data_IF_057276164748
#
_entry.id   IF_057276164748
#
_cell.length_a   1.000
_cell.length_b   1.000
_cell.length_c   1.000
_cell.angle_alpha   90.00
_cell.angle_beta   90.00
_cell.angle_gamma   90.00
#
_symmetry.space_group_name_H-M   'P 1'
#
loop_
_entity.id
_entity.type
_entity.pdbx_description
1 polymer ?
#
# COMPACT_ATOMS: atom_id res chain seq x y z
N UNK A 1 -10.15 -25.91 -21.39
CA UNK A 1 -10.67 -25.23 -20.28
C UNK A 1 -12.43 -24.76 -20.38
N UNK A 2 -13.28 -24.50 -19.74
CA UNK A 2 -14.42 -24.27 -19.55
C UNK A 2 -14.34 -22.81 -19.64
N UNK A 3 -14.56 -22.00 -20.45
CA UNK A 3 -15.07 -20.74 -20.29
C UNK A 3 -16.13 -20.42 -20.23
N UNK A 4 -17.18 -19.77 -19.14
CA UNK A 4 -18.87 -19.56 -18.89
C UNK A 4 -18.49 -17.73 -19.08
N UNK A 5 -19.44 -17.46 -20.48
CA UNK A 5 -19.23 -16.28 -20.45
C UNK A 5 -20.69 -16.02 -20.06
N UNK A 6 -20.49 -15.16 -19.13
CA UNK A 6 -21.68 -15.06 -17.77
C UNK A 6 -23.00 -13.63 -19.27
N UNK A 7 -22.84 -13.16 -20.04
CA UNK A 7 -23.59 -11.95 -20.81
C UNK A 7 -24.29 -13.17 -21.69
N UNK A 8 -24.17 -13.92 -22.24
CA UNK A 8 -24.67 -15.07 -22.83
C UNK A 8 -24.79 -16.69 -22.55
N UNK A 9 -24.86 -16.05 -20.81
CA UNK A 9 -25.77 -18.23 -20.21
C UNK A 9 -24.97 -19.08 -20.97
N UNK A 10 -23.74 -18.81 -21.61
CA UNK A 10 -22.84 -20.05 -22.65
C UNK A 10 -21.76 -20.46 -22.18
N UNK A 11 -21.76 -22.01 -21.99
CA UNK A 11 -19.96 -22.78 -21.35
C UNK A 11 -19.60 -22.91 -23.19
N UNK A 12 -18.48 -22.13 -22.84
CA UNK A 12 -17.49 -22.28 -24.43
C UNK A 12 -15.68 -23.64 -23.68
N UNK A 13 -16.22 -24.51 -24.82
CA UNK A 13 -14.53 -25.42 -24.03
C UNK A 13 -13.92 -25.05 -25.41
N UNK A 14 -12.48 -24.42 -24.50
CA UNK A 14 -11.52 -24.42 -25.55
C UNK A 14 -9.56 -24.79 -25.26
N UNK A 15 -8.94 -25.17 -25.89
CA UNK A 15 -7.78 -25.76 -25.38
C UNK A 15 -6.83 -24.37 -25.70
N UNK A 16 -5.52 -24.88 -24.29
CA UNK A 16 -4.86 -24.31 -24.57
C UNK A 16 -3.15 -24.86 -24.66
N UNK A 17 -2.16 -24.15 -25.28
CA UNK A 17 -0.70 -24.94 -25.12
C UNK A 17 -0.55 -24.22 -23.78
N UNK A 18 -0.72 -22.50 -23.68
CA UNK A 18 -0.40 -22.02 -22.11
C UNK A 18 -1.24 -21.32 -21.48
N UNK A 19 -1.63 -21.25 -20.43
CA UNK A 19 -2.42 -20.39 -19.41
C UNK A 19 -1.79 -19.22 -19.03
N UNK A 20 -2.11 -18.24 -19.36
CA UNK A 20 -1.85 -17.35 -18.55
C UNK A 20 -3.01 -16.62 -17.07
N UNK A 21 -3.07 -16.69 -15.85
CA UNK A 21 -3.88 -15.94 -14.92
C UNK A 21 -3.62 -14.88 -14.59
N UNK A 22 -4.81 -13.86 -15.12
CA UNK A 22 -4.57 -12.44 -14.49
C UNK A 22 -6.17 -11.50 -14.03
N UNK A 23 -6.15 -12.35 -13.07
CA UNK A 23 -7.23 -11.96 -12.41
C UNK A 23 -7.56 -10.81 -11.56
N UNK A 24 -6.74 -10.23 -10.99
CA UNK A 24 -6.17 -9.20 -10.35
C UNK A 24 -7.48 -9.33 -8.75
N UNK A 25 -7.30 -8.69 -7.74
CA UNK A 25 -8.12 -8.51 -6.71
C UNK A 25 -9.76 -7.83 -6.47
N UNK A 26 -10.08 -7.94 -6.09
CA UNK A 26 -11.25 -7.41 -5.71
C UNK A 26 -11.39 -6.63 -4.02
N UNK A 27 -12.25 -5.44 -3.70
CA UNK A 27 -12.48 -5.03 -3.08
C UNK A 27 -13.03 -5.91 -1.49
N UNK A 28 -12.56 -6.05 -0.16
CA UNK A 28 -13.49 -6.53 0.71
C UNK A 28 -14.53 -6.30 1.35
N UNK A 29 -15.62 -6.64 0.98
CA UNK A 29 -17.04 -6.08 1.59
C UNK A 29 -17.29 -7.46 2.71
N UNK A 30 -17.58 -6.70 4.12
CA UNK A 30 -17.52 -7.15 5.32
C UNK A 30 -18.66 -7.25 5.49
N UNK A 31 -19.58 -8.66 6.09
CA UNK A 31 -20.35 -9.07 6.52
C UNK A 31 -20.88 -8.22 7.54
N UNK A 32 -21.51 -7.10 7.12
CA UNK A 32 -22.49 -6.39 8.31
C UNK A 32 -23.97 -6.30 7.60
N UNK A 33 -24.38 -5.93 8.91
CA UNK A 33 -25.60 -5.79 9.09
C UNK A 33 -25.84 -4.01 8.23
N UNK A 34 -26.93 -3.60 7.24
CA UNK A 34 -26.67 -2.44 6.36
C UNK A 34 -25.78 -2.77 5.06
N UNK A 35 -25.05 -3.52 4.72
CA UNK A 35 -24.09 -3.23 3.76
C UNK A 35 -24.41 -3.38 2.48
N UNK A 36 -26.21 -3.58 2.02
CA UNK A 36 -26.50 -3.54 1.18
C UNK A 36 -27.30 -2.12 1.09
N UNK A 37 -27.40 -0.97 1.90
CA UNK A 37 -27.89 0.08 1.87
C UNK A 37 -27.46 0.46 0.29
N UNK A 38 -28.04 1.54 -0.03
CA UNK A 38 -27.49 2.18 -1.46
C UNK A 38 -26.58 3.28 -0.60
N UNK A 39 -26.02 3.96 -1.58
CA UNK A 39 -24.89 4.88 -1.33
C UNK A 39 -23.85 4.21 -0.27
N UNK A 40 -23.41 3.09 0.06
CA UNK A 40 -22.47 2.31 0.07
C UNK A 40 -21.64 1.84 -1.04
N UNK A 41 -20.40 2.55 -1.05
CA UNK A 41 -19.67 2.34 -2.67
C UNK A 41 -18.54 1.62 -2.10
N UNK A 42 -17.51 0.77 -3.85
CA UNK A 42 -16.36 0.55 -3.40
C UNK A 42 -15.38 1.65 -4.39
N UNK A 43 -14.21 1.51 -3.89
CA UNK A 43 -13.32 2.02 -5.22
C UNK A 43 -12.13 1.20 -5.07
N UNK A 44 -12.13 1.05 -6.70
CA UNK A 44 -11.20 -0.16 -7.49
C UNK A 44 -10.79 0.32 -8.77
N UNK A 45 -12.03 0.85 -9.44
CA UNK A 45 -11.93 0.95 -11.03
C UNK A 45 -12.76 2.28 -11.32
N UNK A 46 -12.66 2.99 -12.57
CA UNK A 46 -13.02 4.01 -13.49
C UNK A 46 -14.59 4.06 -13.10
N UNK A 47 -15.33 2.82 -13.88
CA UNK A 47 -16.19 2.60 -12.96
C UNK A 47 -16.74 3.06 -11.45
N UNK A 48 -16.19 2.41 -10.38
CA UNK A 48 -16.28 3.21 -9.37
C UNK A 48 -15.97 4.72 -9.56
N UNK A 49 -15.06 5.18 -9.99
CA UNK A 49 -14.57 6.04 -9.67
C UNK A 49 -16.40 7.07 -10.10
N UNK A 50 -16.57 6.71 -11.39
CA UNK A 50 -17.63 7.72 -12.07
C UNK A 50 -18.81 7.58 -11.16
N UNK A 51 -19.09 6.63 -10.34
CA UNK A 51 -20.47 6.77 -9.77
C UNK A 51 -19.57 7.31 -8.21
N UNK A 52 -18.64 7.36 -7.69
CA UNK A 52 -18.18 8.12 -6.49
C UNK A 52 -18.49 9.59 -7.18
N UNK A 53 -18.10 9.81 -7.99
CA UNK A 53 -18.33 11.38 -8.41
C UNK A 53 -19.53 11.92 -8.98
N UNK A 54 -20.33 10.87 -9.32
CA UNK A 54 -21.97 11.64 -9.52
C UNK A 54 -22.31 11.78 -8.22
N UNK A 55 -22.46 10.77 -7.05
CA UNK A 55 -23.03 10.54 -6.14
C UNK A 55 -22.52 11.68 -4.63
N UNK A 56 -21.07 11.68 -4.76
CA UNK A 56 -20.64 12.80 -4.22
C UNK A 56 -21.50 14.38 -4.36
N UNK A 57 -21.70 14.74 -5.38
CA UNK A 57 -22.57 15.95 -5.72
C UNK A 57 -23.37 16.44 -4.88
N UNK A 58 -24.21 15.07 -4.29
CA UNK A 58 -25.52 15.27 -3.23
C UNK A 58 -24.70 15.24 -1.93
N UNK A 59 -24.34 14.56 -1.85
CA UNK A 59 -23.54 14.30 -0.29
C UNK A 59 -22.80 15.16 0.20
N UNK A 60 -23.30 15.71 1.28
CA UNK A 60 -22.69 16.46 2.57
C UNK A 60 -21.85 15.60 3.80
N UNK A 61 -21.88 14.72 4.04
CA UNK A 61 -21.53 14.26 5.28
C UNK A 61 -20.63 12.71 4.33
N UNK A 62 -19.18 12.84 4.18
CA UNK A 62 -18.93 11.45 3.88
C UNK A 62 -18.18 10.48 4.49
N UNK A 63 -18.55 9.34 4.89
CA UNK A 63 -17.89 8.32 5.78
C UNK A 63 -16.79 7.54 4.85
N UNK A 64 -15.52 7.61 5.12
CA UNK A 64 -14.62 6.53 4.36
C UNK A 64 -14.13 5.87 5.24
N UNK A 65 -14.01 4.37 4.76
CA UNK A 65 -14.15 3.27 6.17
C UNK A 65 -12.65 2.44 5.11
N UNK A 66 -11.68 2.57 6.33
CA UNK A 66 -10.19 2.21 6.37
C UNK A 66 -9.34 2.96 5.68
N UNK A 67 -8.24 3.73 6.73
CA UNK A 67 -7.63 4.66 6.51
C UNK A 67 -5.91 3.61 6.08
N UNK A 68 -5.70 3.42 4.89
CA UNK A 68 -4.91 3.17 4.43
C UNK A 68 -4.72 4.31 2.35
N UNK A 69 -3.64 3.66 2.07
CA UNK A 69 -3.74 4.54 0.99
C UNK A 69 -4.95 5.04 0.13
N UNK A 70 -5.18 4.23 0.07
CA UNK A 70 -6.93 4.50 -0.85
C UNK A 70 -7.91 5.80 0.38
N UNK A 71 -7.78 5.14 1.52
CA UNK A 71 -9.31 5.61 2.18
C UNK A 71 -8.75 7.28 2.45
N UNK A 72 -7.14 7.28 2.60
CA UNK A 72 -6.24 8.75 3.05
C UNK A 72 -6.50 9.56 2.27
N UNK A 73 -6.43 8.78 0.63
CA UNK A 73 -6.67 10.13 -0.57
C UNK A 73 -8.07 10.26 -0.50
N UNK A 74 -8.84 9.35 -0.62
CA UNK A 74 -10.30 9.96 -0.72
C UNK A 74 -10.89 10.68 0.08
N UNK A 75 -10.23 10.74 1.56
CA UNK A 75 -10.90 11.75 2.04
C UNK A 75 -9.95 13.11 1.99
N UNK A 76 -8.41 13.03 1.76
CA UNK A 76 -8.15 14.54 1.14
C UNK A 76 -9.28 15.07 0.12
N UNK A 77 -9.55 13.79 -0.97
CA UNK A 77 -10.01 14.70 -2.03
C UNK A 77 -11.35 15.15 -1.37
N UNK A 78 -12.57 14.64 -0.77
CA UNK A 78 -13.55 14.64 -0.38
C UNK A 78 -14.02 16.20 0.84
N UNK A 79 -12.66 16.42 1.55
CA UNK A 79 -12.26 17.37 2.47
C UNK A 79 -11.88 18.63 1.13
N UNK A 80 -11.02 18.65 0.23
CA UNK A 80 -10.93 19.91 -0.75
C UNK A 80 -12.10 19.80 -1.59
N UNK A 81 -12.67 19.56 -1.78
CA UNK A 81 -14.38 19.63 -2.15
C UNK A 81 -15.34 20.25 -1.34
N UNK A 82 -14.93 20.53 0.16
CA UNK A 82 -16.09 21.29 1.11
C UNK A 82 -16.87 20.32 1.32
N UNK A 83 -16.84 18.73 1.74
CA UNK A 83 -17.47 18.34 2.64
C UNK A 83 -16.58 17.75 3.80
N UNK A 84 -17.91 17.16 4.80
CA UNK A 84 -17.53 17.02 5.98
C UNK A 84 -17.42 15.29 5.75
N UNK A 85 -16.14 15.15 6.05
CA UNK A 85 -15.43 13.58 5.67
C UNK A 85 -14.77 13.48 7.35
N UNK A 86 -15.54 11.78 7.07
CA UNK A 86 -15.39 11.22 9.00
C UNK A 86 -14.52 9.95 7.98
N UNK A 87 -13.09 9.64 8.64
CA UNK A 87 -12.33 8.59 8.08
C UNK A 87 -12.09 7.54 9.33
N UNK A 88 -12.81 6.63 9.13
CA UNK A 88 -13.28 5.22 10.07
C UNK A 88 -11.88 4.22 9.90
N UNK A 89 -10.60 4.00 11.22
CA UNK A 89 -10.35 3.06 10.87
C UNK A 89 -10.04 1.88 12.07
N UNK A 90 -10.13 0.48 11.83
CA UNK A 90 -9.73 0.09 13.58
C UNK A 90 -8.39 -0.07 14.04
N UNK A 91 -7.65 -0.09 13.50
CA UNK A 91 -6.42 0.43 13.36
C UNK A 91 -6.28 1.98 14.35
N UNK A 92 -5.33 1.94 15.64
CA UNK A 92 -4.73 3.25 15.93
C UNK A 92 -4.43 4.25 15.54
N UNK A 93 -3.86 4.54 14.15
CA UNK A 93 -3.85 5.51 13.26
C UNK A 93 -3.64 4.81 11.79
N UNK A 94 -3.58 6.18 10.41
CA UNK A 94 -3.62 6.28 9.36
C UNK A 94 -2.82 5.52 9.39
N UNK A 95 -2.38 4.54 8.16
CA UNK A 95 -1.52 4.08 7.30
C UNK A 95 -0.74 3.12 8.22
N UNK A 96 -1.02 2.69 9.39
CA UNK A 96 -0.44 1.51 10.52
C UNK A 96 0.06 0.72 9.85
N UNK A 97 0.05 -0.15 8.87
CA UNK A 97 0.68 -0.93 7.66
C UNK A 97 1.83 -1.10 7.26
N UNK A 98 2.07 0.50 6.57
CA UNK A 98 2.52 1.43 6.05
C UNK A 98 4.22 1.72 6.54
N UNK A 99 3.69 3.03 7.25
CA UNK A 99 4.40 3.94 8.11
C UNK A 99 4.47 3.72 9.68
N UNK A 100 5.31 4.16 9.95
CA UNK A 100 5.52 4.16 11.55
C UNK A 100 4.96 5.50 12.50
N UNK A 101 4.73 5.62 13.90
CA UNK A 101 4.02 6.48 14.07
C UNK A 101 4.75 8.32 14.00
N UNK A 102 6.11 8.16 14.00
CA UNK A 102 6.70 9.89 13.84
C UNK A 102 6.07 10.31 12.55
N UNK A 103 5.62 9.26 11.15
CA UNK A 103 5.51 9.56 10.13
C UNK A 103 3.47 10.02 10.25
N UNK A 104 2.61 9.14 10.83
CA UNK A 104 1.38 9.03 10.67
C UNK A 104 0.76 10.18 11.24
N UNK A 105 1.71 10.43 12.76
CA UNK A 105 0.92 11.56 13.74
C UNK A 105 1.31 12.71 12.94
N UNK A 106 2.92 13.19 12.00
CA UNK A 106 2.52 14.37 10.91
C UNK A 106 1.46 14.64 10.33
N UNK A 107 0.94 13.03 9.62
CA UNK A 107 0.11 13.22 8.67
C UNK A 107 -1.43 13.00 9.12
N UNK A 108 -2.03 12.71 10.50
CA UNK A 108 -2.85 12.83 10.84
C UNK A 108 -3.28 14.53 11.66
N UNK A 109 -2.15 14.99 12.20
CA UNK A 109 -2.14 16.27 12.34
C UNK A 109 -2.57 17.22 11.21
N UNK A 110 -2.31 17.06 9.93
CA UNK A 110 -2.45 18.08 8.71
C UNK A 110 -3.84 17.37 8.18
N UNK A 111 -5.03 16.33 8.32
CA UNK A 111 -6.11 16.03 8.47
C UNK A 111 -6.98 16.84 9.70
N UNK A 112 -6.20 16.53 11.13
CA UNK A 112 -7.25 17.42 11.71
C UNK A 112 -7.31 18.97 11.15
N UNK A 113 -5.97 19.05 11.01
CA UNK A 113 -6.38 21.30 10.52
C UNK A 113 -7.22 21.37 9.52
N UNK A 114 -7.10 20.24 8.19
CA UNK A 114 -8.24 20.80 7.33
C UNK A 114 -9.91 20.39 7.86
N UNK A 115 -9.93 19.78 9.12
CA UNK A 115 -11.11 19.58 9.81
C UNK A 115 -11.76 17.88 9.80
N UNK A 116 -10.82 17.42 8.94
CA UNK A 116 -11.25 15.82 8.92
C UNK A 116 -11.56 15.21 10.28
N UNK A 117 -12.73 14.07 10.21
CA UNK A 117 -13.04 13.56 11.53
C UNK A 117 -11.99 12.60 11.67
N UNK A 118 -11.45 12.32 12.63
CA UNK A 118 -10.63 10.91 12.40
C UNK A 118 -11.06 10.17 14.08
N UNK A 119 -11.28 8.91 13.24
CA UNK A 119 -12.24 8.06 14.15
C UNK A 119 -11.68 6.95 14.08
N UNK A 120 -10.00 6.63 14.63
CA UNK A 120 -8.94 5.55 14.61
C UNK A 120 -9.02 4.52 15.69
N UNK A 121 -8.83 3.49 15.80
CA UNK A 121 -8.99 2.23 16.48
C UNK A 121 -10.73 1.89 17.40
N UNK A 122 -11.57 2.22 16.12
CA UNK A 122 -12.81 2.25 15.93
C UNK A 122 -13.66 0.87 14.92
N UNK A 123 -13.75 0.15 15.21
CA UNK A 123 -14.48 -1.12 13.77
C UNK A 123 -15.79 -0.76 13.90
N UNK A 124 -16.28 -0.92 12.70
CA UNK A 124 -17.67 -1.03 12.20
C UNK A 124 -18.70 -1.90 12.61
N UNK A 125 -20.14 -1.76 12.93
CA UNK A 125 -20.62 -2.88 13.20
C UNK A 125 -21.77 -3.17 12.47
N UNK A 126 -22.73 -1.64 12.08
CA UNK A 126 -23.57 -1.88 11.31
C UNK A 126 -23.78 -0.45 10.54
N UNK A 127 -24.46 -0.70 9.68
CA UNK A 127 -24.89 0.64 8.91
C UNK A 127 -27.15 1.21 9.04
N UNK A 128 -26.73 1.90 9.29
CA UNK A 128 -28.73 2.43 9.49
C UNK A 128 -28.90 3.55 8.10
N UNK A 129 -30.38 2.73 7.86
CA UNK A 129 -30.35 4.18 6.48
C UNK A 129 -31.99 4.38 6.59
N UNK A 130 -32.55 5.11 5.75
CA UNK A 130 -34.24 5.38 5.41
C UNK A 130 -33.84 5.22 4.01
N UNK A 131 -35.33 4.46 3.49
CA UNK A 131 -35.57 4.81 2.30
C UNK A 131 -34.45 3.75 1.32
N UNK A 132 -34.01 2.56 2.02
CA UNK A 132 -33.15 1.71 1.17
C UNK A 132 -31.62 2.92 0.63
N UNK A 133 -31.77 3.99 1.61
CA UNK A 133 -30.64 4.95 1.88
C UNK A 133 -29.50 4.96 3.02
N UNK A 134 -28.06 4.92 3.03
CA UNK A 134 -27.27 4.62 3.94
C UNK A 134 -27.82 6.22 5.06
N UNK A 135 -28.07 6.27 6.28
CA UNK A 135 -28.01 7.62 6.95
C UNK A 135 -26.90 7.33 7.67
N UNK A 136 -26.20 6.60 8.62
CA UNK A 136 -25.76 6.22 9.80
C UNK A 136 -24.73 5.36 9.29
N UNK A 137 -23.13 5.04 10.00
CA UNK A 137 -22.11 4.52 10.19
C UNK A 137 -22.40 4.36 11.80
N UNK A 138 -22.69 2.63 12.63
CA UNK A 138 -22.73 2.62 13.46
C UNK A 138 -21.09 2.37 13.78
N UNK A 139 -19.62 2.23 15.14
CA UNK A 139 -19.06 1.57 15.44
C UNK A 139 -19.11 1.17 16.98
N UNK A 140 -18.63 0.04 17.60
CA UNK A 140 -18.46 -0.33 18.95
C UNK A 140 -18.38 0.99 19.41
N UNK A 141 -17.73 2.07 19.55
CA UNK A 141 -17.70 3.65 19.90
C UNK A 141 -18.70 4.44 19.82
N UNK A 142 -19.19 5.25 18.75
CA UNK A 142 -19.69 6.03 18.09
C UNK A 142 -21.01 5.98 17.02
N UNK A 143 -21.44 7.05 16.73
CA UNK A 143 -22.27 6.59 15.40
C UNK A 143 -22.23 8.14 14.29
N UNK A 144 -21.95 7.79 13.64
CA UNK A 144 -21.69 8.93 12.42
C UNK A 144 -22.48 9.01 11.16
N UNK A 145 -23.06 10.24 11.21
CA UNK A 145 -24.09 10.29 10.17
C UNK A 145 -23.39 10.64 9.12
N UNK A 146 -23.53 10.10 7.87
CA UNK A 146 -23.51 9.98 6.39
C UNK A 146 -24.35 9.60 5.30
N UNK A 147 -24.06 10.71 4.15
CA UNK A 147 -25.02 10.43 3.23
C UNK A 147 -24.23 9.79 1.80
N UNK A 148 -22.90 9.49 2.23
CA UNK A 148 -22.41 8.62 1.12
C UNK A 148 -20.67 8.03 2.10
N UNK A 149 -20.70 6.44 1.54
CA UNK A 149 -19.47 5.72 2.11
C UNK A 149 -19.20 5.17 1.23
N UNK A 150 -18.03 5.19 1.49
CA UNK A 150 -16.71 4.44 0.70
C UNK A 150 -16.00 3.65 1.50
N UNK A 151 -16.05 2.25 0.82
CA UNK A 151 -15.37 1.40 1.80
C UNK A 151 -13.36 1.35 1.21
N UNK A 152 -13.07 0.93 1.57
CA UNK A 152 -11.58 1.21 1.55
C UNK A 152 -10.93 0.22 2.93
N UNK A 153 -10.63 -1.08 2.90
CA UNK A 153 -10.60 -1.85 3.86
C UNK A 153 -9.95 -2.80 3.42
N UNK A 154 -9.34 -3.09 1.58
CA UNK A 154 -8.94 -3.39 1.54
C UNK A 154 -8.86 -4.39 0.48
N UNK A 155 -8.23 -5.17 -0.17
CA UNK A 155 -7.89 -5.96 -1.17
C UNK A 155 -8.27 -7.96 -0.81
N UNK A 156 -8.44 -8.41 -1.71
CA UNK A 156 -8.58 -10.08 -1.85
C UNK A 156 -8.35 -10.48 -3.32
N UNK A 157 -7.76 -11.33 -3.41
CA UNK A 157 -7.16 -12.17 -4.81
C UNK A 157 -8.50 -12.75 -5.31
N UNK A 158 -8.46 -12.05 -6.62
CA UNK A 158 -9.70 -12.90 -7.49
C UNK A 158 -9.96 -14.37 -7.68
N UNK A 159 -9.86 -14.93 -7.13
CA UNK A 159 -9.19 -16.25 -7.44
C UNK A 159 -10.14 -17.73 -7.20
N UNK A 160 -11.78 -17.06 -6.69
CA UNK A 160 -12.13 -17.91 -6.39
C UNK A 160 -12.91 -19.08 -7.42
N UNK A 161 -12.67 -18.95 -8.83
CA UNK A 161 -13.22 -19.64 -9.78
C UNK A 161 -11.89 -20.71 -10.15
N UNK A 162 -10.31 -20.49 -9.39
CA UNK A 162 -9.34 -21.30 -9.90
C UNK A 162 -9.35 -22.47 -8.01
N UNK A 163 -10.12 -22.12 -7.19
CA UNK A 163 -9.89 -22.57 -5.43
C UNK A 163 -9.98 -24.48 -6.29
N UNK A 164 -8.98 -24.95 -5.29
CA UNK A 164 -8.60 -26.39 -5.22
C UNK A 164 -7.98 -26.77 -6.31
N UNK A 165 -7.62 -25.78 -7.87
CA UNK A 165 -6.95 -26.45 -8.85
C UNK A 165 -5.63 -26.14 -8.77
N UNK A 166 -4.99 -24.76 -8.31
CA UNK A 166 -3.54 -24.58 -7.73
C UNK A 166 -3.22 -24.40 -6.43
N UNK A 167 -1.92 -24.29 -6.54
CA UNK A 167 -1.27 -23.88 -4.56
C UNK A 167 -1.78 -22.07 -4.71
N UNK A 168 -1.93 -22.26 -3.40
CA UNK A 168 -2.74 -20.52 -2.61
C UNK A 168 -2.34 -20.64 -1.38
N UNK A 169 -2.10 -19.15 -1.52
CA UNK A 169 -1.78 -19.24 0.03
C UNK A 169 -2.97 -18.94 0.97
N UNK A 170 -3.37 -19.16 2.01
CA UNK A 170 -4.93 -19.03 3.03
C UNK A 170 -5.36 -17.83 2.92
N UNK A 171 -5.13 -16.51 1.95
CA UNK A 171 -6.38 -15.49 1.19
C UNK A 171 -6.55 -16.03 -0.12
N UNK A 172 -6.07 -17.15 -0.68
CA UNK A 172 -6.12 -17.46 -2.22
C UNK A 172 -5.49 -17.20 -3.23
N UNK A 173 -4.36 -15.99 -2.62
CA UNK A 173 -3.14 -15.65 -3.46
C UNK A 173 -2.60 -16.91 -4.50
N UNK A 174 -2.97 -16.67 -5.72
CA UNK A 174 -1.83 -17.87 -6.57
C UNK A 174 -0.64 -18.16 -5.89
N UNK A 175 -0.04 -18.86 -5.25
CA UNK A 175 1.73 -19.63 -5.20
C UNK A 175 2.28 -19.64 -6.72
N UNK A 176 3.66 -18.38 -7.00
CA UNK A 176 4.35 -18.35 -7.92
C UNK A 176 5.89 -18.51 -7.88
N UNK A 177 6.21 -19.43 -8.60
CA UNK A 177 8.03 -19.43 -8.79
C UNK A 177 8.55 -18.26 -8.97
N UNK A 178 9.47 -18.16 -8.99
CA UNK A 178 10.68 -16.78 -9.92
C UNK A 178 10.60 -16.54 -11.54
N UNK A 179 10.00 -17.64 -12.01
CA UNK A 179 9.23 -16.94 -13.23
C UNK A 179 8.26 -17.25 -13.75
N UNK A 180 7.35 -17.11 -12.91
CA UNK A 180 5.90 -16.70 -12.90
C UNK A 180 4.89 -18.11 -13.02
N UNK A 181 5.73 -19.15 -12.54
CA UNK A 181 4.78 -20.57 -12.89
C UNK A 181 4.08 -20.65 -11.77
N UNK A 182 2.71 -21.40 -11.82
CA UNK A 182 2.27 -21.87 -10.49
C UNK A 182 2.61 -23.72 -10.45
N UNK A 183 1.81 -23.83 -9.41
CA UNK A 183 1.90 -25.37 -9.23
C UNK A 183 1.55 -26.45 -10.53
N UNK A 184 0.75 -25.83 -11.38
CA UNK A 184 0.38 -26.66 -12.39
C UNK A 184 1.09 -26.50 -14.06
N UNK A 185 1.90 -27.48 -14.96
CA UNK A 185 2.36 -27.19 -15.99
C UNK A 185 1.68 -26.52 -16.46
N UNK A 186 2.28 -25.61 -17.63
CA UNK A 186 1.54 -25.09 -18.47
C UNK A 186 0.90 -23.51 -18.27
N UNK A 187 1.06 -23.80 -16.61
CA UNK A 187 -0.30 -22.20 -16.28
C UNK A 187 0.74 -21.04 -15.90
N UNK A 188 0.75 -20.24 -16.24
CA UNK A 188 1.52 -19.00 -15.20
C UNK A 188 0.62 -18.10 -14.66
N UNK A 189 1.12 -17.34 -13.30
CA UNK A 189 -0.23 -16.22 -12.84
C UNK A 189 0.71 -14.85 -13.01
N UNK A 190 -0.08 -13.90 -12.84
CA UNK A 190 0.49 -12.60 -12.66
C UNK A 190 -0.34 -11.18 -11.84
N UNK A 191 0.09 -10.58 -11.15
CA UNK A 191 -0.38 -9.54 -10.75
C UNK A 191 -1.16 -10.01 -9.35
N UNK A 192 -2.39 -8.72 -8.82
CA UNK A 192 -2.84 -8.95 -7.92
C UNK A 192 -3.71 -10.38 -7.28
N UNK A 193 -3.36 -11.14 -8.09
CA UNK A 193 -4.44 -12.85 -8.23
C UNK A 193 -2.76 -13.06 -7.43
N UNK A 194 -1.55 -13.28 -7.23
CA UNK A 194 -0.37 -14.05 -7.11
C UNK A 194 0.35 -13.42 -5.72
N UNK A 195 0.63 -14.06 -5.31
CA UNK A 195 1.88 -14.07 -3.74
C UNK A 195 3.16 -13.24 -4.95
N UNK A 196 4.06 -12.96 -4.09
CA UNK A 196 5.47 -11.91 -4.45
C UNK A 196 6.54 -12.54 -3.24
N UNK A 197 7.64 -12.55 -3.95
CA UNK A 197 8.90 -12.86 -2.72
C UNK A 197 8.96 -11.21 -2.06
N UNK A 198 9.09 -11.33 -1.04
CA UNK A 198 9.24 -10.39 -0.13
C UNK A 198 10.68 -9.97 0.64
N UNK A 199 11.25 -9.50 -0.15
CA UNK A 199 12.88 -9.42 0.43
C UNK A 199 13.56 -8.77 1.19
N UNK A 200 12.28 -8.09 2.53
CA UNK A 200 13.10 -7.51 3.53
C UNK A 200 13.38 -8.91 4.72
N UNK A 201 12.15 -9.56 4.20
CA UNK A 201 12.43 -11.18 4.90
C UNK A 201 12.43 -12.52 4.52
N UNK A 202 12.70 -12.19 2.54
CA UNK A 202 12.86 -13.47 1.93
C UNK A 202 11.29 -14.47 2.08
N UNK A 203 10.71 -14.30 2.26
CA UNK A 203 9.35 -14.97 2.15
C UNK A 203 8.15 -14.38 0.99
N UNK A 204 7.32 -15.46 0.61
CA UNK A 204 5.99 -15.17 -0.13
C UNK A 204 5.25 -14.40 0.90
N UNK A 205 4.31 -13.26 0.68
CA UNK A 205 3.62 -12.34 0.96
C UNK A 205 2.37 -12.03 -0.25
N UNK A 206 1.81 -11.61 -0.01
CA UNK A 206 0.78 -10.81 -1.29
C UNK A 206 0.62 -9.61 -0.94
N UNK A 207 1.35 -8.89 -1.65
CA UNK A 207 1.64 -7.30 -1.80
C UNK A 207 1.09 -7.00 -3.13
N UNK A 208 -0.17 -7.04 -3.04
CA UNK A 208 -0.87 -6.09 -4.55
C UNK A 208 -0.20 -4.59 -4.98
N UNK A 209 0.51 -4.70 -5.76
CA UNK A 209 0.77 -3.20 -6.51
C UNK A 209 0.92 -3.12 -7.57
N UNK A 210 0.32 -2.36 -8.22
CA UNK A 210 0.74 -2.15 -9.38
C UNK A 210 1.94 -2.19 -10.29
N UNK A 211 2.90 -2.03 -9.56
CA UNK A 211 4.41 -1.62 -10.43
C UNK A 211 4.91 -3.63 -9.99
N UNK A 212 4.40 -4.16 -9.36
CA UNK A 212 4.20 -5.74 -8.97
C UNK A 212 3.80 -5.93 -10.06
N UNK A 213 2.56 -5.88 -10.36
CA UNK A 213 1.70 -6.27 -11.39
C UNK A 213 2.51 -6.28 -12.87
N UNK A 214 2.73 -5.11 -13.40
CA UNK A 214 3.83 -4.37 -14.83
C UNK A 214 4.67 -5.37 -15.22
N UNK A 215 5.66 -6.30 -13.66
CA UNK A 215 6.98 -6.30 -13.91
C UNK A 215 6.46 -7.95 -14.26
N UNK A 216 5.67 -8.80 -13.11
CA UNK A 216 5.53 -9.75 -13.33
C UNK A 216 4.72 -10.45 -14.87
N UNK A 217 3.75 -9.28 -15.09
CA UNK A 217 3.45 -9.15 -16.80
C UNK A 217 4.45 -9.20 -17.83
N UNK A 218 5.35 -8.45 -17.74
CA UNK A 218 6.62 -8.22 -18.08
C UNK A 218 7.89 -10.13 -18.43
N UNK A 219 7.55 -10.59 -16.89
CA UNK A 219 8.64 -11.61 -16.76
C UNK A 219 7.42 -12.87 -16.89
N UNK A 220 6.01 -12.92 -17.07
CA UNK A 220 5.59 -13.92 -17.81
C UNK A 220 5.93 -13.87 -19.35
N UNK A 221 5.79 -12.63 -20.55
CA UNK A 221 5.82 -12.80 -21.66
C UNK A 221 7.43 -13.34 -21.82
N UNK A 222 8.20 -13.31 -21.29
CA UNK A 222 9.72 -13.42 -21.30
C UNK A 222 10.36 -14.82 -20.70
N UNK A 223 9.19 -15.65 -19.97
CA UNK A 223 9.42 -17.01 -19.27
C UNK A 223 8.38 -18.05 -20.41
N UNK A 224 7.05 -17.61 -20.42
CA UNK A 224 6.40 -18.45 -21.07
C UNK A 224 6.97 -19.75 -21.95
N UNK A 225 7.82 -19.31 -22.97
CA UNK A 225 8.63 -20.71 -23.90
C UNK A 225 9.18 -21.29 -23.10
N UNK A 226 10.32 -20.54 -22.34
CA UNK A 226 11.10 -20.89 -21.65
C UNK A 226 12.09 -20.32 -20.52
N UNK A 227 12.37 -20.77 -19.34
CA UNK A 227 12.77 -19.75 -17.68
C UNK A 227 14.17 -19.00 -18.28
N UNK A 228 13.62 -17.74 -18.66
CA UNK A 228 14.67 -16.66 -19.07
C UNK A 228 15.00 -15.50 -18.24
N UNK A 229 14.17 -15.28 -17.65
CA UNK A 229 14.56 -13.85 -16.41
C UNK A 229 13.97 -14.12 -15.27
N UNK A 230 14.38 -14.24 -13.99
CA UNK A 230 13.77 -14.50 -12.77
C UNK A 230 13.48 -13.07 -12.06
N UNK A 231 12.26 -13.41 -11.28
CA UNK A 231 11.77 -12.24 -10.73
C UNK A 231 12.69 -12.10 -9.07
N UNK A 232 13.37 -10.96 -9.18
CA UNK A 232 14.13 -10.40 -8.41
C UNK A 232 13.52 -10.27 -6.47
N UNK A 233 12.03 -10.52 -6.77
CA UNK A 233 11.29 -9.97 -5.56
C UNK A 233 10.53 -8.33 -5.58
N UNK A 234 10.20 -8.09 -4.51
CA UNK A 234 10.02 -6.65 -4.28
C UNK A 234 9.87 -6.29 -2.70
N UNK A 235 10.13 -4.88 -2.80
CA UNK A 235 9.71 -4.14 -1.23
C UNK A 235 8.91 -3.64 -0.71
N UNK A 236 7.99 -3.87 -1.25
CA UNK A 236 6.58 -2.93 -1.50
C UNK A 236 7.04 -1.48 -1.31
N UNK A 237 7.88 -1.12 -2.08
CA UNK A 237 7.91 0.57 -2.30
C UNK A 237 7.11 1.01 -2.89
N UNK A 238 6.24 2.37 -2.40
CA UNK A 238 5.22 2.71 -2.41
C UNK A 238 5.50 4.65 -1.73
N UNK A 239 4.66 5.33 -2.11
CA UNK A 239 4.08 6.79 -1.48
C UNK A 239 2.99 7.61 -2.07
N UNK A 240 2.56 8.48 -0.96
CA UNK A 240 1.93 9.27 -1.16
C UNK A 240 2.01 10.79 -0.98
N UNK A 241 0.94 11.71 -1.40
CA UNK A 241 1.04 12.95 -1.16
C UNK A 241 -0.26 12.77 -0.56
N UNK A 242 -0.11 13.95 0.95
CA UNK A 242 -1.06 14.37 1.82
C UNK A 242 -1.21 15.56 1.91
N UNK A 243 -2.12 16.41 1.56
CA UNK A 243 -1.68 17.78 1.37
C UNK A 243 -1.02 18.47 0.86
N UNK A 244 -0.01 19.16 1.62
CA UNK A 244 1.37 19.44 1.24
C UNK A 244 2.43 18.46 1.45
N UNK A 245 2.51 17.23 2.22
CA UNK A 245 3.04 16.30 2.64
C UNK A 245 3.39 15.04 1.88
N UNK A 246 4.95 14.94 1.35
CA UNK A 246 5.50 13.89 0.31
C UNK A 246 5.69 12.63 1.24
N UNK A 247 5.07 11.73 1.11
CA UNK A 247 5.07 10.86 2.41
C UNK A 247 5.91 9.20 0.86
N UNK A 248 7.07 8.82 1.54
CA UNK A 248 7.27 7.43 1.19
C UNK A 248 7.95 6.20 2.17
N UNK A 249 7.75 5.09 1.37
CA UNK A 249 8.55 4.16 2.71
C UNK A 249 8.85 2.87 1.55
N UNK A 250 9.40 1.66 2.01
CA UNK A 250 9.89 0.33 1.61
C UNK A 250 10.25 -0.16 2.42
N UNK A 251 10.21 -1.70 2.13
CA UNK A 251 10.67 -3.06 3.19
C UNK A 251 9.84 -2.91 4.41
N UNK A 252 9.55 -3.21 5.66
CA UNK A 252 9.03 -2.83 7.32
C UNK A 252 9.14 -1.83 8.10
N UNK A 253 7.95 -1.40 8.25
CA UNK A 253 8.32 -0.95 9.29
C UNK A 253 8.35 -1.51 10.69
N UNK A 254 9.04 -0.77 11.68
CA UNK A 254 9.94 -0.90 12.69
C UNK A 254 8.56 -1.99 13.75
N UNK A 255 7.52 -1.08 13.78
CA UNK A 255 6.34 -2.60 14.42
C UNK A 255 6.07 -3.41 13.63
N UNK A 256 5.93 -3.33 12.09
CA UNK A 256 5.98 -4.94 11.59
C UNK A 256 7.10 -5.40 11.41
N UNK A 257 8.32 -4.93 11.60
CA UNK A 257 9.37 -5.93 11.96
C UNK A 257 9.48 -6.46 13.26
N UNK A 258 9.45 -5.99 14.20
CA UNK A 258 9.50 -6.39 15.75
C UNK A 258 8.15 -7.50 15.73
N UNK A 259 6.84 -7.20 14.86
CA UNK A 259 6.07 -8.05 15.29
C UNK A 259 5.71 -9.27 13.99
N UNK A 260 6.35 -9.20 13.04
CA UNK A 260 5.96 -10.74 12.28
C UNK A 260 8.10 -11.08 11.91
N UNK A 261 8.68 -10.68 12.40
CA UNK A 261 10.02 -11.66 12.45
C UNK A 261 10.60 -12.13 13.47
N UNK A 262 11.49 -12.72 13.72
CA UNK A 262 12.82 -12.97 14.21
C UNK A 262 13.84 -11.91 14.75
N UNK A 263 14.04 -10.93 13.51
CA UNK A 263 15.03 -10.49 13.91
C UNK A 263 15.31 -9.23 15.01
N UNK A 264 16.58 -8.87 15.25
CA UNK A 264 17.30 -8.17 16.20
C UNK A 264 16.67 -6.69 16.01
N UNK A 265 15.30 -6.36 15.48
CA UNK A 265 14.83 -5.34 15.38
C UNK A 265 15.41 -3.57 16.08
N UNK A 266 16.16 -2.94 15.07
CA UNK A 266 16.43 -1.36 15.64
C UNK A 266 16.06 -0.62 14.35
N UNK A 267 15.77 0.42 14.66
CA UNK A 267 15.80 1.39 14.03
C UNK A 267 16.02 3.11 14.22
N UNK A 268 16.11 4.08 13.79
CA UNK A 268 16.92 5.48 13.55
C UNK A 268 15.95 6.21 13.00
N UNK A 269 16.23 7.70 13.40
CA UNK A 269 15.46 8.38 13.03
C UNK A 269 15.66 9.48 12.67
N UNK A 270 16.21 10.42 11.77
CA UNK A 270 16.62 11.92 11.62
C UNK A 270 15.66 13.12 10.89
N UNK A 271 15.98 14.20 11.70
CA UNK A 271 15.32 15.32 10.84
C UNK A 271 16.11 16.40 10.55
N UNK A 272 16.10 16.70 9.60
CA UNK A 272 17.50 17.25 9.11
C UNK A 272 17.24 17.61 7.64
N UNK A 273 17.42 19.43 7.96
CA UNK A 273 17.10 19.82 5.93
C UNK A 273 17.98 19.33 4.92
N UNK A 274 17.34 18.83 3.76
CA UNK A 274 17.32 18.51 2.26
C UNK A 274 18.95 18.67 2.05
N UNK A 275 18.88 20.55 1.79
CA UNK A 275 20.30 21.00 1.60
C UNK A 275 20.41 22.37 2.44
N UNK A 276 22.19 22.48 2.51
CA UNK A 276 22.64 23.94 2.81
C UNK A 276 21.63 24.71 3.38
N UNK A 277 21.59 25.15 4.81
CA UNK A 277 21.15 26.60 5.42
C UNK A 277 21.37 27.91 4.91
N UNK A 278 22.69 27.89 4.29
CA UNK A 278 22.93 29.24 3.70
C UNK A 278 21.50 29.26 2.46
N UNK A 279 21.19 28.44 1.70
CA UNK A 279 20.83 28.44 0.43
C UNK A 279 19.43 29.32 0.99
N UNK A 280 19.18 29.96 -0.60
CA UNK A 280 18.27 30.88 -0.14
C UNK A 280 16.56 30.38 0.31
N UNK A 281 16.67 28.75 0.27
CA UNK A 281 15.35 27.62 0.65
C UNK A 281 15.76 27.00 0.90
N UNK A 282 15.44 26.34 1.92
CA UNK A 282 15.57 24.77 2.59
C UNK A 282 14.21 24.38 2.84
N UNK A 283 14.13 22.85 3.33
CA UNK A 283 12.64 22.56 3.69
C UNK A 283 13.72 21.12 4.91
N UNK A 284 12.74 21.02 6.11
CA UNK A 284 13.50 19.67 6.65
C UNK A 284 12.62 18.34 5.97
N UNK A 285 13.27 17.09 6.13
CA UNK A 285 12.53 16.08 5.87
C UNK A 285 13.33 14.87 7.30
N UNK A 286 12.11 14.31 7.57
CA UNK A 286 12.20 12.97 8.30
C UNK A 286 12.57 12.01 7.60
N UNK A 287 13.68 11.62 7.84
CA UNK A 287 13.71 9.84 7.53
C UNK A 287 14.14 8.93 8.62
N UNK A 288 13.89 7.69 8.44
CA UNK A 288 13.90 6.39 9.37
C UNK A 288 14.40 5.61 8.24
N UNK A 289 15.55 4.91 9.11
CA UNK A 289 15.50 3.48 8.50
C UNK A 289 15.12 2.58 9.72
N UNK A 290 15.04 1.08 9.36
CA UNK A 290 14.68 -0.15 10.25
C UNK A 290 15.44 -1.50 9.75
N UNK A 291 16.62 -1.64 10.65
CA UNK A 291 17.59 -2.30 10.19
C UNK A 291 17.34 -3.72 11.18
N UNK A 292 17.89 -5.28 10.85
CA UNK A 292 18.81 -6.41 11.75
C UNK A 292 19.88 -6.00 12.46
N UNK A 293 19.88 -5.57 13.58
CA UNK A 293 20.80 -5.61 14.97
C UNK A 293 22.69 -6.37 14.29
N UNK A 294 21.70 -7.63 14.32
CA UNK A 294 22.52 -8.71 14.17
C UNK A 294 23.13 -8.94 12.83
N UNK A 295 22.85 -8.81 11.68
CA UNK A 295 23.19 -8.62 10.46
C UNK A 295 23.75 -6.99 9.72
N UNK A 296 23.40 -6.39 10.17
CA UNK A 296 23.32 -4.88 9.94
C UNK A 296 22.78 -4.86 9.07
N UNK A 297 21.87 -5.47 8.45
CA UNK A 297 21.29 -5.38 7.16
C UNK A 297 19.71 -4.55 7.36
N UNK A 298 19.93 -3.67 6.07
CA UNK A 298 18.70 -2.51 6.19
C UNK A 298 17.77 -3.37 5.17
N UNK A 299 16.06 -3.45 6.39
CA UNK A 299 14.76 -3.98 6.00
C UNK A 299 13.83 -3.65 6.05
N UNK A 300 13.83 -2.19 6.37
CA UNK A 300 12.89 -0.87 5.94
C UNK A 300 13.55 0.69 5.80
N UNK A 301 12.53 1.18 5.53
CA UNK A 301 12.78 2.73 5.50
C UNK A 301 12.02 3.53 4.92
N UNK A 302 11.15 4.87 5.48
CA UNK A 302 10.46 6.07 5.24
C UNK A 302 11.14 7.46 5.27
N UNK A 303 10.27 8.20 4.35
CA UNK A 303 10.44 9.50 4.14
C UNK A 303 9.16 10.15 4.44
N UNK A 304 9.32 11.79 5.20
CA UNK A 304 8.32 12.91 5.28
C UNK A 304 9.11 14.10 4.85
N UNK A 305 8.71 15.07 3.93
CA UNK A 305 8.70 16.06 3.76
C UNK A 305 7.67 16.78 2.82
N UNK A 306 7.78 18.46 3.08
CA UNK A 306 6.97 19.18 2.07
C UNK A 306 7.60 19.08 0.84
N UNK A 307 8.64 18.48 0.55
CA UNK A 307 8.84 18.89 -1.13
C UNK A 307 9.36 17.13 -1.41
N UNK A 308 9.30 16.88 -2.69
CA UNK A 308 9.03 15.75 -3.54
C UNK A 308 10.52 14.94 -3.26
N UNK A 309 11.35 14.60 -2.10
CA UNK A 309 12.27 13.53 -1.68
C UNK A 309 11.68 11.97 -1.84
N UNK A 310 10.46 12.01 -2.26
CA UNK A 310 10.23 10.17 -2.44
C UNK A 310 10.94 9.11 -3.10
N UNK A 311 11.97 9.87 -4.28
CA UNK A 311 13.11 9.10 -4.79
C UNK A 311 13.80 8.27 -3.96
N UNK A 312 14.06 9.37 -3.07
CA UNK A 312 15.05 8.64 -1.69
C UNK A 312 14.79 6.62 -1.25
N UNK A 313 12.95 6.78 -1.64
CA UNK A 313 13.04 5.04 -1.04
C UNK A 313 13.61 4.51 -2.24
N UNK A 314 13.54 4.69 -3.68
CA UNK A 314 14.09 4.10 -4.81
C UNK A 314 15.38 3.70 -4.76
N UNK A 315 16.36 4.61 -3.68
CA UNK A 315 17.82 4.26 -3.45
C UNK A 315 17.63 2.93 -2.46
N UNK A 316 17.05 3.25 -1.43
CA UNK A 316 16.57 2.21 -0.05
C UNK A 316 16.16 0.79 -0.58
N UNK A 317 15.18 0.89 -2.16
CA UNK A 317 14.94 -0.27 -2.14
C UNK A 317 15.86 -0.86 -3.29
N UNK A 318 16.83 -0.67 -3.45
CA UNK A 318 17.60 -0.85 -4.15
C UNK A 318 19.00 -1.44 -3.12
N UNK A 319 19.08 -0.46 -1.89
CA UNK A 319 19.90 -0.92 -0.93
C UNK A 319 19.28 -2.36 -0.19
N UNK A 320 17.97 -2.29 0.13
CA UNK A 320 17.56 -3.38 0.69
C UNK A 320 17.61 -4.56 -0.30
N UNK A 321 16.89 -5.10 -1.22
CA UNK A 321 17.45 -5.60 -2.39
C UNK A 321 18.41 -6.58 -2.73
N UNK A 322 19.80 -5.22 -2.73
CA UNK A 322 21.08 -6.06 -2.21
C UNK A 322 21.31 -6.57 -0.81
N UNK A 323 21.19 -6.41 0.15
CA UNK A 323 21.19 -6.86 1.61
C UNK A 323 22.13 -5.79 1.89
N UNK A 324 22.12 -4.27 1.61
CA UNK A 324 23.05 -3.61 2.20
C UNK A 324 23.36 -3.81 3.33
N UNK A 325 24.05 -3.03 4.48
CA UNK A 325 24.74 -3.40 5.55
C UNK A 325 24.40 -1.31 6.02
N UNK A 326 23.76 -1.38 7.27
CA UNK A 326 23.77 0.62 7.39
C UNK A 326 25.15 1.12 7.50
N UNK A 327 26.62 0.24 7.41
CA UNK A 327 27.54 0.73 6.83
C UNK A 327 27.91 0.84 5.49
N UNK A 328 27.80 0.14 5.20
CA UNK A 328 27.17 0.60 3.62
C UNK A 328 26.85 1.36 3.07
N UNK A 329 25.54 1.59 3.23
CA UNK A 329 24.83 2.68 3.27
C UNK A 329 25.55 4.07 3.63
N UNK A 330 25.92 4.16 4.48
CA UNK A 330 26.58 5.42 5.42
C UNK A 330 27.44 5.89 4.53
N UNK A 331 28.56 4.84 3.92
CA UNK A 331 29.46 5.54 3.25
C UNK A 331 29.33 5.52 1.89
N UNK A 332 28.10 5.02 0.80
CA UNK A 332 27.73 5.10 -0.23
C UNK A 332 27.95 6.48 -0.53
N UNK A 333 28.85 6.60 -1.69
CA UNK A 333 29.10 7.90 -2.77
C UNK A 333 27.93 8.22 -3.41
N UNK A 334 27.16 9.52 -2.76
CA UNK A 334 26.57 10.35 -2.99
C UNK A 334 26.76 11.59 -4.08
N UNK A 335 26.30 12.25 -4.41
CA UNK A 335 26.65 13.52 -4.95
C UNK A 335 26.84 14.42 -4.53
N UNK A 336 27.21 15.51 -4.14
CA UNK A 336 27.36 16.95 -3.34
C UNK A 336 26.91 18.14 -4.59
N UNK A 337 26.11 19.21 -4.19
CA UNK A 337 25.69 20.31 -4.82
C UNK A 337 24.61 20.80 -3.96
N UNK A 338 25.17 22.06 -3.86
CA UNK A 338 24.25 23.11 -2.57
C UNK A 338 22.51 23.02 -2.99
N UNK A 339 22.51 23.06 -4.54
CA UNK A 339 21.17 23.10 -4.77
C UNK A 339 20.09 21.95 -4.32
N UNK A 340 20.68 20.92 -4.25
CA UNK A 340 20.16 19.47 -4.39
C UNK A 340 20.31 19.14 -2.66
N UNK A 341 21.50 18.94 -2.35
CA UNK A 341 21.08 18.03 -1.05
C UNK A 341 23.05 18.62 -0.07
N UNK A 342 22.90 18.12 0.76
CA UNK A 342 24.63 18.56 2.12
C UNK A 342 25.17 17.69 1.39
N UNK A 343 26.54 17.76 2.19
CA UNK A 343 27.62 16.70 1.27
C UNK A 343 27.80 15.71 2.06
N UNK A 344 26.70 15.02 3.07
CA UNK A 344 26.12 13.99 3.64
C UNK A 344 24.85 14.12 3.32
N UNK A 345 24.45 12.68 2.39
CA UNK A 345 23.17 13.20 1.69
C UNK A 345 22.08 12.47 2.89
N UNK A 346 20.93 12.82 3.34
CA UNK A 346 20.10 12.28 4.17
C UNK A 346 19.91 11.06 4.31
N UNK A 347 20.27 9.84 3.13
CA UNK A 347 20.39 8.44 3.92
C UNK A 347 21.61 8.50 4.60
N UNK A 348 22.88 8.97 4.19
CA UNK A 348 24.26 8.65 4.25
C UNK A 348 23.96 8.95 6.17
N UNK A 349 23.50 10.57 6.77
CA UNK A 349 23.04 10.81 7.57
C UNK A 349 22.16 9.68 8.58
N UNK A 350 20.83 9.11 8.57
CA UNK A 350 20.34 8.34 8.87
C UNK A 350 21.05 6.97 8.97
N UNK A 351 21.90 6.33 8.45
CA UNK A 351 22.95 5.54 8.44
C UNK A 351 23.82 5.88 9.28
N UNK A 352 24.87 6.51 9.31
CA UNK A 352 25.63 7.54 10.24
C UNK A 352 25.11 7.52 11.62
N UNK A 353 23.75 8.01 11.78
CA UNK A 353 23.01 7.86 13.27
C UNK A 353 23.10 6.17 13.61
N UNK A 354 22.69 5.20 12.73
CA UNK A 354 22.68 3.75 13.26
C UNK A 354 24.08 3.09 13.35
N UNK A 355 25.45 4.00 13.76
CA UNK A 355 26.18 3.38 13.58
C UNK A 355 27.34 3.90 14.55
N UNK A 356 26.23 4.52 15.70
CA UNK A 356 27.07 5.46 16.67
C UNK A 356 26.50 4.50 17.77
#
# INVERSE_FOLDING_TARGET
GDVYKRQEDKVIEDNYDKLVLTLGSWPIVPRLEGINLDNILLCKNYDHAKVIQEKEKSAKNIVVIGAGYIGVELAEAFEVQGKNVTLIDAEDRIMAKYLDPELTNVAEEEFRKHGVKLALGEMVQRFEGENNKVTKVITEKNSYEADLVILCIGFAPNTKIIKDKLDTLKNGAIIIDEYMRTSKEDVFAAGDCCSVIYNPVGDVRYIPLATNAVRMGTLVAKNIEKPTLKYIGTQGTSGIKIYEKCIASTGLTEEMARKTTDYNVEAVSIVDNYRPEFMPTYDEATVKIVYDRDSRRIIGGQILSNLDLTQFMNTLSVVIQNNMTVEELAMTDFFFQPHFNKPWSLLNLVALEAIK
#
